data_IF_290494624916
#
_entry.id   IF_290494624916
#
_cell.length_a   1.000
_cell.length_b   1.000
_cell.length_c   1.000
_cell.angle_alpha   90.00
_cell.angle_beta   90.00
_cell.angle_gamma   90.00
#
_symmetry.space_group_name_H-M   'P 1'
#
loop_
_entity.id
_entity.type
_entity.pdbx_description
1 polymer ?
#
# COMPACT_ATOMS: atom_id res chain seq x y z
N UNK A 1 -64.00 10.70 10.86
CA UNK A 1 -65.05 10.91 12.10
C UNK A 1 -64.33 9.63 12.84
N UNK A 2 -64.07 9.71 13.95
CA UNK A 2 -64.18 11.00 14.93
C UNK A 2 -62.69 10.28 16.19
N UNK A 3 -61.92 10.77 16.67
CA UNK A 3 -61.03 11.79 17.77
C UNK A 3 -61.15 10.84 18.79
N UNK A 4 -60.03 11.58 19.21
CA UNK A 4 -59.26 12.01 20.44
C UNK A 4 -59.11 10.53 21.15
N UNK A 5 -57.91 10.22 22.08
CA UNK A 5 -56.90 11.22 22.59
C UNK A 5 -57.06 11.28 24.51
N UNK A 6 -55.74 10.79 25.07
CA UNK A 6 -55.89 11.51 26.60
C UNK A 6 -54.52 10.72 27.09
N UNK A 7 -53.22 11.24 27.25
CA UNK A 7 -52.19 11.18 28.17
C UNK A 7 -51.82 10.37 29.84
N UNK A 8 -50.64 9.68 29.85
CA UNK A 8 -49.83 9.42 30.59
C UNK A 8 -50.20 9.33 32.36
N UNK A 9 -49.47 9.10 33.54
CA UNK A 9 -47.82 8.70 33.66
C UNK A 9 -47.45 7.44 34.78
N UNK A 10 -46.10 7.47 34.69
CA UNK A 10 -44.92 7.10 35.48
C UNK A 10 -45.73 6.60 37.20
N UNK A 11 -44.84 5.03 37.37
CA UNK A 11 -44.15 5.09 38.26
C UNK A 11 -43.84 3.02 38.64
N UNK A 12 -42.16 2.78 39.08
CA UNK A 12 -41.78 2.03 39.89
C UNK A 12 -42.34 0.67 40.85
N UNK A 13 -41.36 -0.17 40.09
CA UNK A 13 -40.71 -0.80 41.73
C UNK A 13 -40.18 -2.65 41.19
N UNK A 14 -39.14 -2.58 41.91
CA UNK A 14 -38.54 -4.14 42.53
C UNK A 14 -37.53 -4.28 41.12
N UNK A 15 -35.90 -5.21 41.76
CA UNK A 15 -35.68 -5.71 43.12
C UNK A 15 -33.86 -5.93 42.59
N UNK A 16 -33.60 -5.98 43.99
CA UNK A 16 -32.65 -6.17 45.00
C UNK A 16 -31.68 -7.26 44.12
N UNK A 17 -30.02 -7.07 44.33
CA UNK A 17 -29.49 -7.96 45.12
C UNK A 17 -27.79 -7.71 44.79
N UNK A 18 -26.83 -6.76 46.07
CA UNK A 18 -25.61 -7.24 46.70
C UNK A 18 -25.05 -8.32 46.20
N UNK A 19 -23.47 -7.64 45.48
CA UNK A 19 -22.47 -7.85 46.01
C UNK A 19 -21.45 -6.92 46.59
N UNK A 20 -20.73 -7.05 47.31
CA UNK A 20 -19.39 -6.90 48.32
C UNK A 20 -18.49 -7.02 47.19
N UNK A 21 -17.42 -5.66 46.93
CA UNK A 21 -16.05 -5.50 46.69
C UNK A 21 -15.40 -5.14 47.49
N UNK A 22 -13.89 -5.85 48.17
CA UNK A 22 -13.08 -5.24 48.94
C UNK A 22 -11.71 -4.40 48.28
N UNK A 23 -11.46 -4.13 48.85
CA UNK A 23 -10.14 -2.86 48.77
C UNK A 23 -8.73 -3.68 48.42
N UNK A 24 -7.92 -4.07 48.05
CA UNK A 24 -6.58 -4.23 48.27
C UNK A 24 -5.68 -3.80 47.12
N UNK A 25 -4.75 -2.93 47.63
CA UNK A 25 -3.77 -2.90 48.54
C UNK A 25 -2.20 -2.40 46.96
N UNK A 26 -1.28 -1.75 47.40
CA UNK A 26 -0.48 -1.43 46.40
C UNK A 26 0.93 -2.07 47.25
N UNK A 27 1.65 -2.73 45.98
CA UNK A 27 2.90 -3.05 46.43
C UNK A 27 3.91 -2.53 45.89
N UNK A 28 5.23 -2.35 47.29
CA UNK A 28 6.13 -1.76 46.44
C UNK A 28 7.50 -2.77 46.04
N UNK A 29 8.11 -2.69 45.51
CA UNK A 29 9.20 -3.32 45.18
C UNK A 29 10.23 -3.33 46.11
N UNK A 30 10.66 -4.79 46.65
CA UNK A 30 11.69 -4.98 47.23
C UNK A 30 13.27 -5.28 46.19
N UNK A 31 14.54 -4.76 47.33
CA UNK A 31 15.89 -4.76 46.51
C UNK A 31 16.16 -6.32 46.74
N UNK A 32 16.70 -7.06 46.03
CA UNK A 32 17.49 -8.13 46.05
C UNK A 32 19.15 -7.86 46.08
N UNK A 33 19.68 -8.38 47.38
CA UNK A 33 21.06 -8.76 48.14
C UNK A 33 21.97 -9.00 47.07
N UNK A 34 23.31 -8.85 47.06
CA UNK A 34 24.42 -9.18 46.98
C UNK A 34 24.66 -10.39 47.66
N UNK A 35 25.36 -11.59 46.97
CA UNK A 35 25.97 -13.18 47.63
C UNK A 35 27.71 -12.40 47.06
N UNK A 36 28.34 -12.54 47.78
CA UNK A 36 30.02 -12.85 47.47
C UNK A 36 30.39 -14.31 47.38
N UNK A 37 31.14 -14.52 46.23
CA UNK A 37 32.08 -15.92 46.64
C UNK A 37 33.25 -15.41 45.37
N UNK A 38 34.53 -15.40 46.41
CA UNK A 38 35.45 -15.39 46.07
C UNK A 38 35.74 -16.95 45.14
N UNK A 39 36.69 -17.06 44.31
CA UNK A 39 38.10 -18.62 44.24
C UNK A 39 38.44 -17.48 42.69
N UNK A 40 39.85 -17.54 42.67
CA UNK A 40 40.96 -17.20 41.76
C UNK A 40 41.13 -18.84 41.07
N UNK A 41 42.13 -19.68 40.47
CA UNK A 41 43.34 -19.40 40.12
C UNK A 41 44.33 -18.52 38.73
N UNK A 42 45.37 -18.38 39.02
CA UNK A 42 46.43 -17.35 38.47
C UNK A 42 46.87 -18.54 36.99
N UNK A 43 46.84 -17.35 35.95
CA UNK A 43 47.89 -17.89 35.21
C UNK A 43 48.26 -16.24 34.15
N UNK A 44 49.79 -16.43 34.29
CA UNK A 44 50.48 -15.29 34.36
C UNK A 44 50.63 -14.65 32.44
N UNK A 45 51.22 -13.74 32.02
CA UNK A 45 51.69 -13.51 31.11
C UNK A 45 51.97 -11.80 31.07
N UNK A 46 53.15 -11.03 31.39
CA UNK A 46 53.63 -9.65 31.30
C UNK A 46 53.35 -9.26 29.81
N UNK A 47 53.34 -8.15 29.54
CA UNK A 47 53.59 -7.39 28.65
C UNK A 47 53.24 -5.54 28.95
N UNK A 48 54.37 -5.10 29.32
CA UNK A 48 55.18 -3.80 29.95
C UNK A 48 54.15 -2.16 29.14
N UNK A 49 53.79 -1.08 29.62
CA UNK A 49 53.71 0.14 29.49
C UNK A 49 55.00 0.81 28.88
N UNK A 50 54.76 2.06 28.38
CA UNK A 50 55.26 3.37 29.25
C UNK A 50 54.04 4.56 28.50
N UNK A 51 54.06 5.17 29.52
CA UNK A 51 53.56 6.77 29.85
C UNK A 51 54.15 8.00 29.44
N UNK A 52 53.31 8.92 28.62
CA UNK A 52 53.52 10.20 29.04
C UNK A 52 55.02 10.74 28.27
N UNK A 53 54.50 11.96 27.61
CA UNK A 53 54.75 13.22 28.70
C UNK A 53 53.86 14.78 27.86
N UNK A 54 53.35 15.46 28.89
CA UNK A 54 52.95 16.89 28.64
C UNK A 54 54.21 17.84 28.71
N UNK A 55 53.56 18.78 28.23
CA UNK A 55 54.54 20.36 28.59
C UNK A 55 53.82 21.32 28.75
N UNK A 56 54.46 21.96 29.53
CA UNK A 56 53.62 22.61 30.43
C UNK A 56 53.07 24.43 30.07
N UNK A 57 52.68 25.25 30.90
CA UNK A 57 52.25 26.76 30.50
C UNK A 57 53.09 27.95 30.72
N UNK A 58 52.10 29.01 29.82
CA UNK A 58 52.64 30.59 30.19
C UNK A 58 51.35 31.33 29.48
N UNK A 59 50.66 32.36 30.12
CA UNK A 59 50.33 33.20 31.22
C UNK A 59 49.01 33.48 31.41
N UNK A 60 48.63 34.44 32.62
CA UNK A 60 47.56 35.31 32.47
C UNK A 60 46.80 36.78 31.83
N UNK A 61 46.02 36.80 32.34
CA UNK A 61 45.15 37.93 32.15
C UNK A 61 44.36 38.79 31.35
N UNK A 62 43.34 39.12 31.43
CA UNK A 62 42.53 39.52 31.92
C UNK A 62 40.84 39.77 31.81
N UNK A 63 39.95 40.30 33.09
CA UNK A 63 38.39 40.08 33.38
C UNK A 63 38.07 41.48 32.25
N UNK A 64 36.86 40.94 32.06
CA UNK A 64 35.78 41.71 30.96
C UNK A 64 35.07 43.39 31.88
N UNK A 65 35.65 44.36 31.22
CA UNK A 65 35.53 45.45 31.84
C UNK A 65 33.46 45.47 31.58
N UNK A 66 32.93 45.73 32.96
CA UNK A 66 31.33 46.14 33.13
C UNK A 66 31.13 47.70 32.10
N UNK A 67 30.56 48.13 31.50
CA UNK A 67 29.58 48.92 31.38
C UNK A 67 28.27 48.93 31.55
N UNK A 68 27.41 50.07 32.15
CA UNK A 68 26.26 49.92 32.95
C UNK A 68 25.12 50.25 32.04
N UNK A 69 23.92 49.56 32.21
CA UNK A 69 22.70 50.00 32.17
C UNK A 69 21.75 50.99 33.29
N UNK A 70 21.36 52.07 33.10
CA UNK A 70 20.92 52.81 33.77
C UNK A 70 19.60 52.26 34.30
N UNK A 71 19.75 52.59 35.51
CA UNK A 71 18.52 51.92 36.30
C UNK A 71 17.36 53.29 36.42
N UNK A 72 15.66 52.65 36.03
CA UNK A 72 14.91 53.91 36.30
C UNK A 72 13.82 53.03 36.43
N UNK A 73 13.53 53.43 37.85
CA UNK A 73 12.33 53.48 39.16
C UNK A 73 11.04 52.84 38.42
N UNK A 74 10.87 52.11 39.51
CA UNK A 74 9.63 51.57 39.23
C UNK A 74 8.52 52.21 39.62
N UNK A 75 7.29 51.91 38.85
CA UNK A 75 5.67 52.95 39.33
C UNK A 75 5.04 51.60 38.47
N UNK A 76 3.94 50.93 39.51
CA UNK A 76 3.05 49.77 38.77
C UNK A 76 1.66 50.75 38.49
N UNK A 77 0.94 50.22 37.52
CA UNK A 77 0.08 50.24 37.71
C UNK A 77 -1.04 49.31 37.95
N UNK A 78 -2.03 48.44 38.93
CA UNK A 78 -2.75 47.79 38.99
C UNK A 78 -3.72 47.52 37.71
N UNK A 79 -3.67 45.98 37.45
CA UNK A 79 -4.31 45.73 36.02
C UNK A 79 -5.31 44.72 37.07
N UNK A 80 -6.59 44.57 37.35
CA UNK A 80 -7.43 43.36 37.95
C UNK A 80 -7.80 42.46 36.46
N UNK A 81 -7.67 41.21 37.11
CA UNK A 81 -7.63 40.39 36.21
C UNK A 81 -8.98 40.18 35.91
N UNK A 82 -9.31 40.07 34.25
CA UNK A 82 -10.68 38.50 33.98
C UNK A 82 -9.90 37.56 32.63
N UNK A 83 -10.24 36.61 32.96
CA UNK A 83 -9.95 34.91 32.37
C UNK A 83 -10.32 35.12 30.99
N UNK A 84 -9.30 34.77 30.50
CA UNK A 84 -8.72 34.63 28.89
C UNK A 84 -10.19 33.59 28.18
N UNK A 85 -10.44 34.47 27.57
CA UNK A 85 -12.18 33.72 26.36
C UNK A 85 -11.54 33.33 25.35
N UNK A 86 -11.73 31.96 25.10
CA UNK A 86 -11.45 31.26 23.99
C UNK A 86 -12.28 32.17 22.57
N UNK A 87 -11.98 32.59 21.74
CA UNK A 87 -12.31 33.24 20.60
C UNK A 87 -12.66 32.01 20.11
N UNK A 88 -14.01 31.44 19.67
CA UNK A 88 -14.87 31.31 18.50
C UNK A 88 -15.35 31.78 17.87
N UNK A 89 -14.47 31.98 16.34
CA UNK A 89 -15.28 32.51 15.51
C UNK A 89 -16.20 31.80 14.95
N UNK A 90 -17.27 32.91 15.09
CA UNK A 90 -18.87 32.72 14.39
C UNK A 90 -19.02 33.63 13.09
N UNK A 91 -18.97 32.73 11.65
CA UNK A 91 -18.72 32.97 10.77
C UNK A 91 -20.14 34.14 10.62
N UNK A 92 -20.20 35.10 10.12
CA UNK A 92 -21.77 36.23 9.95
C UNK A 92 -22.23 35.64 8.68
N UNK A 93 -23.92 34.99 8.93
CA UNK A 93 -24.65 34.50 8.15
C UNK A 93 -25.18 35.85 6.99
N UNK A 94 -24.98 35.77 6.66
CA UNK A 94 -26.02 36.90 5.64
C UNK A 94 -26.94 36.09 4.82
N UNK A 95 -27.98 36.97 4.62
CA UNK A 95 -29.37 36.90 4.36
C UNK A 95 -29.43 35.58 3.05
N UNK A 96 -29.98 34.67 2.94
CA UNK A 96 -30.41 34.15 2.08
C UNK A 96 -31.76 34.40 1.31
N UNK A 97 -31.17 34.62 0.39
CA UNK A 97 -32.74 35.03 -0.39
C UNK A 97 -33.38 33.88 -1.04
N UNK A 98 -34.62 33.52 -1.23
CA UNK A 98 -35.29 32.22 -1.31
C UNK A 98 -35.61 31.61 -2.76
N UNK A 99 -34.85 30.12 -2.35
CA UNK A 99 -34.39 29.73 -3.86
C UNK A 99 -35.63 29.27 -4.61
N UNK A 100 -35.63 29.21 -5.97
CA UNK A 100 -36.53 28.69 -6.58
C UNK A 100 -36.72 27.22 -6.81
N UNK A 101 -38.05 27.05 -6.36
CA UNK A 101 -38.49 25.83 -6.25
C UNK A 101 -37.93 24.59 -7.29
N UNK A 102 -37.54 23.28 -6.40
CA UNK A 102 -37.31 22.58 -7.89
C UNK A 102 -38.48 21.82 -8.71
N UNK A 103 -38.55 21.29 -9.88
CA UNK A 103 -39.41 20.59 -10.06
C UNK A 103 -39.12 19.07 -9.60
N UNK A 104 -40.17 18.63 -9.76
CA UNK A 104 -40.22 17.28 -9.25
C UNK A 104 -39.56 15.98 -9.69
N UNK A 105 -38.85 15.20 -8.95
CA UNK A 105 -38.62 14.29 -9.72
C UNK A 105 -39.53 13.29 -10.03
N UNK A 106 -39.00 12.27 -11.19
CA UNK A 106 -39.98 11.37 -12.16
C UNK A 106 -39.87 10.14 -11.23
N UNK A 107 -40.92 9.47 -11.04
CA UNK A 107 -40.95 7.90 -10.69
C UNK A 107 -39.93 7.61 -11.49
N UNK A 108 -39.28 5.84 -10.95
CA UNK A 108 -38.44 5.16 -11.49
C UNK A 108 -39.98 4.31 -12.30
N UNK A 109 -39.17 4.09 -13.82
CA UNK A 109 -39.95 3.23 -14.43
C UNK A 109 -39.98 1.59 -13.92
N UNK A 110 -40.90 0.58 -13.99
CA UNK A 110 -40.70 -0.22 -13.67
C UNK A 110 -40.24 -1.56 -14.72
N UNK A 111 -39.57 -2.27 -14.57
CA UNK A 111 -38.21 -3.68 -15.00
C UNK A 111 -39.29 -4.18 -15.71
N UNK A 112 -39.31 -4.08 -17.23
CA UNK A 112 -39.77 -5.30 -18.30
C UNK A 112 -38.76 -5.93 -18.61
N UNK A 113 -38.23 -7.47 -18.75
CA UNK A 113 -37.00 -8.16 -19.46
C UNK A 113 -36.90 -7.61 -20.97
N UNK A 114 -35.65 -7.35 -21.10
CA UNK A 114 -35.38 -7.20 -22.94
C UNK A 114 -35.41 -8.51 -23.48
N UNK A 115 -35.96 -8.37 -24.56
CA UNK A 115 -35.69 -9.32 -25.62
C UNK A 115 -35.07 -9.18 -26.93
N UNK A 116 -33.78 -9.78 -27.44
CA UNK A 116 -32.88 -9.47 -28.49
C UNK A 116 -33.68 -9.90 -29.51
N UNK A 117 -33.77 -8.86 -30.24
CA UNK A 117 -33.82 -9.00 -31.84
C UNK A 117 -32.66 -9.00 -32.65
N UNK A 118 -32.73 -10.50 -33.22
CA UNK A 118 -31.59 -11.21 -34.15
C UNK A 118 -31.66 -10.12 -35.57
N UNK A 119 -30.69 -9.06 -35.74
CA UNK A 119 -30.33 -8.54 -37.26
C UNK A 119 -30.24 -9.34 -38.39
N UNK A 120 -30.53 -8.97 -39.18
CA UNK A 120 -31.04 -9.48 -40.62
C UNK A 120 -29.49 -8.75 -41.18
N UNK A 121 -28.82 -9.56 -41.75
CA UNK A 121 -27.73 -9.34 -42.83
C UNK A 121 -27.90 -8.90 -44.60
N UNK A 122 -27.68 -7.60 -45.13
CA UNK A 122 -27.78 -7.50 -46.35
C UNK A 122 -27.45 -8.66 -47.36
N UNK A 123 -28.39 -8.51 -48.86
CA UNK A 123 -27.89 -9.14 -49.38
C UNK A 123 -27.38 -8.32 -50.85
N UNK A 124 -26.55 -9.40 -51.42
CA UNK A 124 -26.33 -8.29 -52.99
C UNK A 124 -27.04 -9.14 -54.12
N UNK A 125 -26.55 -8.19 -55.18
CA UNK A 125 -27.43 -8.33 -56.67
C UNK A 125 -26.80 -9.28 -57.10
N UNK A 126 -27.87 -9.60 -57.82
CA UNK A 126 -28.02 -10.82 -59.49
C UNK A 126 -27.43 -9.89 -60.63
N UNK A 127 -26.80 -11.11 -61.26
CA UNK A 127 -26.56 -11.08 -62.50
C UNK A 127 -27.48 -12.11 -63.57
N UNK A 128 -27.74 -12.76 -64.66
CA UNK A 128 -28.17 -13.31 -65.13
C UNK A 128 -27.72 -14.30 -66.91
N UNK A 129 -28.30 -15.35 -66.60
CA UNK A 129 -28.94 -16.82 -67.52
C UNK A 129 -27.49 -16.78 -68.97
N UNK A 130 -27.56 -18.17 -69.44
CA UNK A 130 -28.44 -19.15 -69.90
C UNK A 130 -27.48 -19.87 -70.23
N UNK A 131 -27.58 -21.37 -70.13
CA UNK A 131 -27.92 -22.26 -70.98
C UNK A 131 -26.81 -23.75 -70.56
N UNK A 132 -28.21 -24.86 -70.99
CA UNK A 132 -27.49 -26.40 -70.75
C UNK A 132 -26.99 -26.83 -71.64
N UNK A 133 -26.63 -28.28 -72.11
CA UNK A 133 -25.54 -29.28 -71.61
C UNK A 133 -25.26 -30.17 -72.79
N UNK A 134 -24.83 -31.76 -73.53
CA UNK A 134 -24.07 -32.79 -72.01
C UNK A 134 -22.64 -33.51 -72.45
N UNK A 135 -22.40 -34.86 -71.43
CA UNK A 135 -21.95 -35.17 -71.88
C UNK A 135 -22.13 -36.71 -71.05
N UNK A 136 -22.04 -37.32 -70.41
CA UNK A 136 -22.11 -38.77 -69.26
C UNK A 136 -20.67 -39.43 -69.96
N UNK A 137 -20.41 -40.37 -68.83
CA UNK A 137 -19.81 -41.39 -68.63
C UNK A 137 -18.26 -41.51 -68.20
N UNK A 138 -17.89 -42.18 -67.43
CA UNK A 138 -17.11 -43.11 -67.29
C UNK A 138 -17.09 -43.63 -65.68
N UNK A 139 -17.48 -44.57 -65.27
CA UNK A 139 -16.88 -45.47 -63.59
C UNK A 139 -16.51 -46.51 -64.24
N UNK A 140 -15.33 -47.30 -63.31
CA UNK A 140 -15.03 -46.84 -61.90
C UNK A 140 -13.62 -47.51 -62.12
N UNK A 141 -12.32 -46.54 -61.28
CA UNK A 141 -11.44 -47.11 -60.71
C UNK A 141 -11.48 -47.27 -59.31
N UNK A 142 -11.42 -48.48 -58.65
CA UNK A 142 -11.42 -48.60 -56.85
C UNK A 142 -9.54 -48.96 -57.04
N UNK A 143 -9.53 -47.31 -56.36
CA UNK A 143 -8.21 -47.44 -55.87
C UNK A 143 -8.15 -47.92 -54.41
N UNK A 144 -7.48 -48.96 -54.04
CA UNK A 144 -7.16 -49.80 -52.49
C UNK A 144 -6.80 -48.52 -51.56
N UNK A 145 -7.34 -48.80 -50.53
CA UNK A 145 -7.40 -47.90 -48.99
C UNK A 145 -5.38 -48.21 -48.88
N UNK A 146 -4.36 -47.28 -49.20
CA UNK A 146 -3.08 -47.61 -48.05
C UNK A 146 -3.66 -48.18 -46.85
N UNK A 147 -2.33 -48.49 -46.36
CA UNK A 147 -2.86 -48.85 -44.92
C UNK A 147 -2.28 -47.60 -43.56
N UNK A 148 -3.41 -48.17 -42.95
CA UNK A 148 -3.37 -46.55 -41.51
C UNK A 148 -1.87 -47.00 -41.04
N UNK A 149 -1.45 -45.65 -40.21
CA UNK A 149 -0.59 -45.24 -39.75
C UNK A 149 -0.35 -45.98 -38.27
N UNK A 150 0.74 -46.85 -38.32
CA UNK A 150 0.26 -47.73 -37.25
C UNK A 150 0.37 -46.79 -35.98
N UNK A 151 -0.95 -46.96 -34.98
CA UNK A 151 -0.85 -46.46 -33.75
C UNK A 151 0.22 -47.04 -33.04
N UNK A 152 0.95 -45.54 -32.19
CA UNK A 152 1.85 -45.79 -31.01
C UNK A 152 1.84 -46.61 -30.34
N UNK A 153 1.90 -47.36 -29.46
CA UNK A 153 1.67 -47.91 -28.58
C UNK A 153 1.05 -47.41 -27.15
N UNK A 154 -0.01 -46.68 -26.62
CA UNK A 154 -0.33 -46.34 -25.40
C UNK A 154 -0.02 -46.91 -24.73
N UNK A 155 0.56 -45.92 -23.51
CA UNK A 155 1.42 -46.38 -22.52
C UNK A 155 0.36 -46.96 -21.32
N UNK A 156 1.10 -48.36 -21.04
CA UNK A 156 0.02 -48.81 -19.90
C UNK A 156 -0.76 -47.94 -18.42
N UNK A 157 -0.04 -46.69 -18.44
CA UNK A 157 -0.39 -45.67 -17.46
C UNK A 157 -1.45 -44.95 -17.50
N UNK A 158 -2.10 -44.58 -18.82
CA UNK A 158 -2.86 -43.44 -19.14
C UNK A 158 -4.26 -44.04 -19.06
N UNK A 159 -5.00 -45.29 -18.08
CA UNK A 159 -6.32 -45.47 -17.89
C UNK A 159 -6.68 -44.65 -16.70
N UNK A 160 -7.91 -43.88 -16.57
CA UNK A 160 -8.30 -42.77 -15.78
C UNK A 160 -9.18 -43.90 -15.00
N UNK A 161 -8.69 -43.82 -14.05
CA UNK A 161 -9.20 -44.36 -12.96
C UNK A 161 -9.84 -43.08 -11.56
N UNK A 162 -11.06 -43.82 -11.04
CA UNK A 162 -11.39 -43.02 -10.15
C UNK A 162 -10.33 -42.83 -8.47
N UNK A 163 -10.07 -41.42 -8.20
CA UNK A 163 -9.49 -41.24 -7.12
C UNK A 163 -10.47 -41.68 -5.96
N UNK A 164 -10.12 -42.42 -5.08
CA UNK A 164 -11.44 -43.04 -4.04
C UNK A 164 -11.07 -41.96 -2.66
N UNK A 165 -9.68 -41.33 -2.48
CA UNK A 165 -9.17 -41.14 -1.41
C UNK A 165 -8.33 -40.46 -1.76
N UNK A 166 -8.16 -39.19 -1.00
CA UNK A 166 -7.02 -38.30 -1.54
C UNK A 166 -6.26 -37.69 -0.27
N UNK A 167 -5.39 -38.05 0.12
CA UNK A 167 -4.72 -37.29 1.77
C UNK A 167 -3.55 -37.00 0.87
N UNK A 168 -3.55 -35.72 2.33
CA UNK A 168 -1.87 -34.75 2.05
C UNK A 168 -1.21 -34.69 3.08
N UNK A 169 0.19 -34.81 3.29
CA UNK A 169 0.48 -35.78 4.87
C UNK A 169 1.84 -34.38 4.17
N UNK A 170 2.07 -34.35 5.99
CA UNK A 170 3.54 -33.22 5.42
C UNK A 170 3.27 -31.74 5.98
N UNK A 171 1.90 -31.38 5.54
CA UNK A 171 1.40 -29.78 5.55
C UNK A 171 0.73 -29.59 6.67
N UNK A 172 0.31 -28.11 7.25
CA UNK A 172 -0.13 -27.65 7.86
C UNK A 172 -1.69 -27.76 7.44
N UNK A 173 -2.99 -26.99 8.17
CA UNK A 173 -4.00 -26.59 7.57
C UNK A 173 -4.57 -25.47 6.25
N UNK A 174 -3.45 -24.69 6.55
CA UNK A 174 -3.30 -24.20 5.58
C UNK A 174 -3.17 -24.13 3.97
N UNK A 175 -1.97 -24.78 4.05
CA UNK A 175 -0.86 -25.01 3.34
C UNK A 175 -1.70 -26.63 2.33
N UNK A 176 -2.37 -27.69 2.83
CA UNK A 176 -3.40 -28.27 2.59
C UNK A 176 -3.94 -28.42 1.78
N UNK A 177 -5.36 -26.78 2.46
CA UNK A 177 -6.15 -26.08 1.98
C UNK A 177 -5.83 -25.29 0.55
N UNK A 178 -4.92 -25.13 0.53
CA UNK A 178 -3.78 -24.53 -0.81
C UNK A 178 -3.28 -25.46 -2.18
N UNK A 179 -2.73 -26.60 -1.16
CA UNK A 179 -2.67 -27.79 -2.88
C UNK A 179 -3.79 -28.05 -2.93
N UNK A 180 -4.86 -28.32 -2.20
CA UNK A 180 -6.53 -28.95 -2.74
C UNK A 180 -7.10 -28.21 -3.60
N UNK A 181 -6.99 -26.72 -3.34
CA UNK A 181 -7.03 -25.62 -4.48
C UNK A 181 -6.43 -25.81 -5.92
N UNK A 182 -5.18 -26.26 -6.15
CA UNK A 182 -4.14 -26.13 -7.27
C UNK A 182 -3.94 -27.53 -7.83
N UNK A 183 -3.83 -28.74 -6.76
CA UNK A 183 -3.90 -29.89 -7.60
C UNK A 183 -5.87 -30.20 -8.23
N UNK A 184 -5.68 -31.01 -9.65
CA UNK A 184 -7.02 -31.51 -10.12
C UNK A 184 -7.09 -32.60 -9.61
N UNK A 185 -6.65 -33.65 -9.08
CA UNK A 185 -7.16 -34.71 -8.62
C UNK A 185 -7.78 -34.64 -7.06
N UNK A 186 -9.23 -34.97 -6.93
CA UNK A 186 -10.03 -35.37 -5.96
C UNK A 186 -10.82 -36.01 -5.46
N UNK A 187 -10.90 -36.53 -4.39
CA UNK A 187 -12.04 -37.54 -3.75
C UNK A 187 -13.49 -37.79 -5.10
N UNK A 188 -13.43 -38.86 -5.73
CA UNK A 188 -14.88 -38.96 -6.70
C UNK A 188 -13.76 -38.50 -8.15
N UNK A 189 -13.58 -37.89 -8.63
CA UNK A 189 -12.86 -37.44 -9.81
C UNK A 189 -12.04 -38.10 -10.38
N UNK A 190 -11.44 -38.69 -11.72
CA UNK A 190 -11.06 -39.06 -12.60
C UNK A 190 -9.77 -39.00 -12.79
N UNK A 191 -8.14 -39.49 -12.20
CA UNK A 191 -7.22 -39.29 -12.56
C UNK A 191 -6.47 -40.39 -12.75
N UNK A 192 -5.32 -40.04 -13.78
CA UNK A 192 -3.95 -40.79 -13.69
C UNK A 192 -2.56 -40.66 -13.79
N UNK A 193 -2.00 -41.56 -14.23
CA UNK A 193 -0.69 -41.61 -13.51
C UNK A 193 -0.04 -39.89 -14.13
N UNK A 194 -0.16 -39.39 -14.96
CA UNK A 194 0.25 -38.31 -15.76
C UNK A 194 -0.30 -37.08 -15.22
N UNK A 195 -1.72 -37.10 -14.52
CA UNK A 195 -2.52 -35.96 -13.83
C UNK A 195 -1.47 -36.04 -12.52
N UNK A 196 -1.49 -36.98 -12.00
CA UNK A 196 -0.57 -36.83 -10.61
C UNK A 196 0.67 -36.06 -10.61
N UNK A 197 1.45 -36.83 -11.82
CA UNK A 197 2.80 -35.99 -12.19
C UNK A 197 2.45 -34.40 -12.05
N UNK A 198 1.53 -34.32 -12.81
CA UNK A 198 0.93 -32.68 -13.30
C UNK A 198 0.72 -32.14 -11.77
N UNK A 199 -0.38 -32.70 -10.69
CA UNK A 199 -0.18 -32.18 -9.72
C UNK A 199 0.68 -32.09 -8.94
N UNK A 200 2.09 -32.78 -9.20
CA UNK A 200 3.01 -32.65 -8.22
C UNK A 200 3.62 -30.98 -8.16
N UNK A 201 3.73 -31.22 -9.91
CA UNK A 201 4.83 -30.20 -10.32
C UNK A 201 4.10 -28.96 -10.26
N UNK A 202 2.78 -28.60 -10.02
CA UNK A 202 2.00 -27.33 -9.56
C UNK A 202 1.76 -27.46 -8.08
N UNK A 203 2.26 -28.23 -7.54
CA UNK A 203 2.19 -28.26 -6.11
C UNK A 203 3.35 -27.55 -5.76
N UNK A 204 4.98 -27.57 -6.44
CA UNK A 204 5.88 -27.47 -6.43
C UNK A 204 6.04 -26.29 -6.96
N UNK A 205 5.40 -25.27 -7.79
CA UNK A 205 5.43 -24.79 -8.55
C UNK A 205 4.43 -23.30 -7.76
N UNK A 206 3.61 -23.71 -6.66
CA UNK A 206 3.58 -22.78 -6.08
C UNK A 206 4.91 -21.97 -4.81
N UNK A 207 6.03 -22.53 -5.13
CA UNK A 207 7.04 -22.27 -4.22
C UNK A 207 6.98 -22.22 -2.84
N UNK A 208 6.31 -23.23 -2.29
CA UNK A 208 6.31 -23.22 -0.33
C UNK A 208 6.52 -24.32 -0.28
N UNK A 209 7.04 -25.26 -1.35
CA UNK A 209 7.80 -26.40 -0.73
C UNK A 209 8.50 -27.14 -1.35
N UNK A 210 9.66 -27.70 -0.36
CA UNK A 210 10.82 -27.78 -0.86
C UNK A 210 11.21 -29.31 -1.84
N UNK A 211 10.18 -30.31 -1.12
CA UNK A 211 9.74 -31.86 -2.36
C UNK A 211 8.11 -31.80 -2.18
N UNK A 212 7.81 -32.48 -2.81
CA UNK A 212 6.64 -33.09 -2.95
C UNK A 212 6.58 -34.25 -3.85
N UNK A 213 6.16 -35.44 -3.10
CA UNK A 213 6.12 -36.85 -3.97
C UNK A 213 4.38 -37.38 -3.67
N UNK A 214 4.13 -38.06 -4.76
CA UNK A 214 2.88 -38.67 -4.77
C UNK A 214 3.00 -40.56 -4.51
N UNK A 215 2.34 -40.89 -3.69
CA UNK A 215 2.44 -42.77 -3.53
C UNK A 215 0.46 -43.10 -4.09
N UNK A 216 0.32 -43.77 -5.13
CA UNK A 216 -0.65 -44.69 -5.61
C UNK A 216 -1.02 -45.73 -4.90
N UNK A 217 -2.15 -46.50 -4.24
CA UNK A 217 -2.27 -47.66 -4.29
C UNK A 217 -3.97 -47.98 -4.67
N UNK A 218 -3.90 -48.72 -5.51
CA UNK A 218 -5.09 -49.59 -5.77
C UNK A 218 -6.13 -50.18 -5.03
N UNK A 219 -7.16 -49.53 -4.42
CA UNK A 219 -8.00 -50.15 -3.48
C UNK A 219 -9.63 -50.71 -4.65
N UNK A 220 -10.61 -51.77 -4.10
CA UNK A 220 -11.58 -51.88 -4.27
C UNK A 220 -13.12 -50.97 -4.91
N UNK A 221 -12.49 -49.75 -4.87
CA UNK A 221 -13.65 -48.73 -5.34
C UNK A 221 -12.76 -47.68 -5.65
N UNK A 222 -11.37 -48.16 -6.72
CA UNK A 222 -10.30 -47.09 -7.34
C UNK A 222 -9.30 -46.98 -6.50
N UNK A 223 -8.87 -46.11 -6.85
CA UNK A 223 -7.58 -45.26 -6.30
C UNK A 223 -7.51 -44.59 -5.46
N UNK A 224 -6.47 -45.23 -4.18
CA UNK A 224 -6.27 -44.30 -2.74
C UNK A 224 -4.70 -43.04 -3.18
N UNK A 225 -5.12 -42.16 -3.26
CA UNK A 225 -3.79 -41.23 -3.27
C UNK A 225 -3.22 -40.39 -2.31
N UNK A 226 -1.95 -40.42 -2.16
CA UNK A 226 -1.54 -40.15 -0.42
C UNK A 226 -0.47 -38.78 -1.41
N UNK A 227 -0.55 -37.21 -1.42
CA UNK A 227 0.37 -36.49 -1.45
C UNK A 227 1.45 -36.52 -0.24
N UNK A 228 2.62 -36.55 -0.32
CA UNK A 228 3.68 -36.49 0.59
C UNK A 228 4.36 -34.96 0.21
N UNK A 229 4.43 -33.99 1.13
CA UNK A 229 4.83 -33.01 0.51
C UNK A 229 6.15 -32.19 1.96
N UNK A 230 6.91 -31.49 1.55
CA UNK A 230 7.75 -30.80 2.92
C UNK A 230 7.67 -29.54 2.68
N UNK A 231 7.25 -29.21 3.50
CA UNK A 231 6.65 -27.07 3.02
C UNK A 231 8.55 -26.88 3.83
N UNK A 232 8.87 -25.93 3.20
CA UNK A 232 9.93 -24.64 3.25
C UNK A 232 10.20 -24.28 4.85
N UNK A 233 10.84 -24.15 5.41
CA UNK A 233 11.33 -23.68 6.82
C UNK A 233 11.82 -22.60 6.28
N UNK A 234 11.90 -20.74 6.76
CA UNK A 234 12.81 -19.82 6.70
C UNK A 234 13.85 -19.91 7.14
N UNK A 235 14.90 -19.56 6.88
CA UNK A 235 16.22 -20.07 7.32
C UNK A 235 17.07 -18.76 7.43
N UNK A 236 16.96 -17.85 6.21
CA UNK A 236 17.56 -16.52 6.25
C UNK A 236 16.62 -15.69 5.60
N UNK A 237 17.07 -14.28 4.81
CA UNK A 237 17.05 -13.65 4.06
C UNK A 237 17.58 -13.04 3.70
N UNK A 238 17.62 -12.09 1.87
CA UNK A 238 18.14 -11.44 1.47
C UNK A 238 17.33 -10.43 0.50
N UNK A 239 18.00 -9.20 0.90
CA UNK A 239 17.71 -7.94 0.43
C UNK A 239 17.55 -8.07 -1.42
N UNK A 240 17.37 -7.58 -2.05
CA UNK A 240 17.22 -7.06 -3.25
C UNK A 240 15.99 -5.52 -3.85
N UNK A 241 16.85 -4.92 -4.06
CA UNK A 241 16.09 -3.72 -4.80
C UNK A 241 16.39 -2.71 -3.59
N UNK A 242 16.86 -2.80 -2.84
CA UNK A 242 16.88 -1.74 -1.45
C UNK A 242 17.37 -1.13 -1.02
N UNK A 243 17.74 -0.03 -1.03
CA UNK A 243 18.88 1.21 -1.06
C UNK A 243 18.83 1.67 0.72
N UNK A 244 17.58 2.01 1.22
CA UNK A 244 17.58 2.34 2.31
C UNK A 244 16.82 1.33 3.55
N UNK A 245 16.34 0.50 3.25
CA UNK A 245 16.18 -0.87 3.86
C UNK A 245 17.56 -1.32 3.96
N UNK A 246 17.91 -1.94 5.69
CA UNK A 246 19.27 -2.25 5.76
C UNK A 246 18.69 -3.95 5.97
N UNK A 247 19.57 -4.91 6.11
CA UNK A 247 19.52 -6.45 6.33
C UNK A 247 18.77 -6.55 7.66
N UNK A 248 19.67 -5.79 8.85
CA UNK A 248 19.16 -5.88 9.73
C UNK A 248 17.65 -5.33 10.50
N UNK A 249 17.72 -4.11 10.09
CA UNK A 249 16.25 -4.12 10.03
C UNK A 249 15.25 -4.95 9.29
N UNK A 250 15.27 -5.36 7.71
CA UNK A 250 14.68 -6.60 7.50
C UNK A 250 14.18 -7.77 8.88
N UNK A 251 15.43 -7.96 9.53
CA UNK A 251 15.80 -9.15 10.32
C UNK A 251 14.76 -9.08 11.45
N UNK A 252 15.00 -7.63 11.86
CA UNK A 252 14.31 -7.53 13.04
C UNK A 252 12.25 -7.78 12.45
N UNK A 253 12.37 -7.19 11.93
CA UNK A 253 10.46 -6.56 11.24
C UNK A 253 10.30 -8.25 11.18
N UNK A 254 11.05 -9.02 10.50
CA UNK A 254 10.70 -10.28 9.98
C UNK A 254 11.01 -11.50 11.12
N UNK A 255 11.69 -11.17 12.15
CA UNK A 255 12.16 -12.21 13.20
C UNK A 255 11.31 -13.52 13.95
N UNK A 256 9.73 -13.08 13.92
CA UNK A 256 8.70 -14.18 14.31
C UNK A 256 8.51 -15.24 13.06
N UNK A 257 9.16 -14.76 11.75
CA UNK A 257 9.04 -15.72 10.59
C UNK A 257 10.46 -16.59 10.79
N UNK A 258 11.60 -16.39 11.47
CA UNK A 258 12.64 -17.27 10.89
C UNK A 258 12.89 -17.98 11.66
N UNK A 259 12.95 -19.20 10.94
CA UNK A 259 12.79 -20.62 11.92
C UNK A 259 11.19 -21.42 11.61
N UNK A 260 10.14 -20.70 11.01
CA UNK A 260 8.85 -20.94 10.94
C UNK A 260 8.50 -21.33 9.22
N UNK A 261 8.10 -22.56 9.53
CA UNK A 261 7.32 -23.17 8.09
C UNK A 261 6.44 -21.55 7.11
N UNK A 262 7.43 -21.84 6.10
CA UNK A 262 6.57 -20.45 4.79
C UNK A 262 5.27 -20.73 4.81
N UNK A 263 4.57 -19.62 4.79
CA UNK A 263 2.77 -19.60 4.53
C UNK A 263 2.44 -18.44 4.06
N UNK A 264 1.54 -18.35 3.05
CA UNK A 264 0.97 -17.60 2.45
C UNK A 264 0.98 -16.25 3.41
N UNK A 265 -0.27 -16.24 4.20
CA UNK A 265 -0.59 -15.32 5.27
C UNK A 265 0.40 -14.95 5.73
N UNK A 266 1.73 -15.02 6.83
CA UNK A 266 2.95 -14.81 6.88
C UNK A 266 3.61 -14.02 6.25
N UNK A 267 4.07 -14.95 4.92
CA UNK A 267 4.67 -13.64 4.06
C UNK A 267 3.94 -12.11 3.78
N UNK A 268 2.51 -12.48 3.68
CA UNK A 268 1.70 -11.30 3.53
C UNK A 268 1.75 -10.29 4.57
N UNK A 269 1.91 -10.77 5.42
CA UNK A 269 1.93 -9.82 6.68
C UNK A 269 3.16 -9.41 7.11
N UNK A 270 3.97 -9.91 6.58
CA UNK A 270 6.00 -9.79 6.89
C UNK A 270 5.55 -8.56 5.91
N UNK A 271 5.12 -8.42 4.49
CA UNK A 271 5.43 -7.67 3.33
C UNK A 271 4.90 -6.46 3.91
N UNK A 272 3.54 -6.47 4.55
CA UNK A 272 2.76 -5.45 5.25
C UNK A 272 3.94 -4.82 6.34
N UNK A 273 4.42 -5.54 6.92
CA UNK A 273 5.09 -4.88 7.89
C UNK A 273 6.25 -4.20 7.45
N UNK A 274 7.17 -4.53 6.61
CA UNK A 274 7.96 -4.03 6.47
C UNK A 274 7.51 -2.47 5.22
N UNK A 275 6.50 -2.75 4.66
CA UNK A 275 5.70 -1.73 4.19
C UNK A 275 5.61 -0.28 4.52
N UNK A 276 4.91 -0.68 5.97
CA UNK A 276 4.10 -0.26 7.13
C UNK A 276 5.81 0.64 7.87
N UNK A 277 6.97 -0.05 7.97
CA UNK A 277 8.62 0.38 8.26
C UNK A 277 8.53 1.62 7.38
N UNK A 278 8.71 1.28 6.06
CA UNK A 278 8.82 2.30 5.15
C UNK A 278 7.77 3.84 4.98
N UNK A 279 6.48 3.27 5.53
CA UNK A 279 5.20 4.34 5.48
C UNK A 279 5.76 5.54 6.51
N UNK A 280 5.88 4.99 7.89
CA UNK A 280 6.67 5.54 8.73
C UNK A 280 7.58 6.45 8.90
N UNK A 281 8.38 5.41 7.84
CA UNK A 281 10.22 6.51 7.52
C UNK A 281 9.62 7.83 6.48
N UNK A 282 8.42 7.55 6.14
CA UNK A 282 8.47 8.83 5.13
C UNK A 282 8.36 8.49 3.82
N UNK A 283 8.53 7.25 2.98
CA UNK A 283 9.22 6.18 2.11
C UNK A 283 7.59 5.96 1.34
N UNK A 284 6.62 6.27 1.26
CA UNK A 284 5.45 5.79 1.09
C UNK A 284 4.97 5.68 -0.75
N UNK A 285 6.20 5.21 -1.44
CA UNK A 285 6.42 4.55 -2.60
C UNK A 285 6.57 3.71 -2.97
N UNK A 286 7.03 3.01 -1.46
CA UNK A 286 7.87 1.75 -1.51
C UNK A 286 6.68 0.66 -1.53
N UNK A 287 7.47 -0.29 -2.55
CA UNK A 287 6.54 -1.61 -2.93
C UNK A 287 7.66 -2.94 -2.06
N UNK A 288 6.29 -3.62 -1.94
CA UNK A 288 7.72 -5.14 -1.46
C UNK A 288 6.63 -6.28 -1.48
N UNK A 289 7.63 -6.77 -1.78
CA UNK A 289 7.35 -8.67 -2.22
C UNK A 289 8.00 -9.79 -1.23
N UNK A 290 7.45 -10.59 -0.87
CA UNK A 290 8.48 -11.48 -0.20
C UNK A 290 8.56 -13.02 -0.88
N UNK A 291 9.59 -13.37 -1.63
CA UNK A 291 9.82 -14.71 -2.53
C UNK A 291 10.55 -15.62 -1.74
N UNK A 292 10.04 -16.83 -1.20
CA UNK A 292 10.75 -17.68 -0.84
C UNK A 292 11.09 -18.42 -1.76
N UNK A 293 12.67 -18.74 -1.40
CA UNK A 293 13.83 -20.20 -2.31
C UNK A 293 13.04 -21.51 -1.65
N UNK A 294 13.67 -22.75 -2.74
CA UNK A 294 13.51 -23.97 -1.77
C UNK A 294 14.50 -24.22 -0.52
N UNK A 295 16.09 -23.47 -0.16
CA UNK A 295 16.86 -23.50 0.17
C UNK A 295 16.21 -23.07 1.50
N UNK A 296 15.29 -22.48 1.59
CA UNK A 296 14.87 -21.65 2.75
C UNK A 296 15.33 -19.88 3.05
N UNK A 297 15.87 -19.51 1.76
CA UNK A 297 16.06 -17.96 1.92
C UNK A 297 14.90 -17.02 1.48
N UNK A 298 14.11 -15.95 2.24
CA UNK A 298 13.55 -15.35 1.60
C UNK A 298 13.57 -13.82 1.05
N UNK A 299 13.61 -14.18 -0.26
CA UNK A 299 14.31 -12.67 -1.16
C UNK A 299 12.99 -11.62 -0.48
N UNK A 300 13.34 -10.60 0.04
CA UNK A 300 12.79 -9.61 0.31
C UNK A 300 12.83 -8.32 -1.36
N UNK A 301 12.13 -8.30 -2.16
CA UNK A 301 12.12 -7.80 -3.22
C UNK A 301 11.43 -5.98 -3.04
N UNK A 302 12.42 -5.33 -3.46
CA UNK A 302 11.89 -3.54 -3.23
C UNK A 302 11.71 -3.11 -4.20
N UNK A 303 10.69 -2.27 -4.23
CA UNK A 303 10.97 -0.97 -5.10
C UNK A 303 10.84 0.28 -4.12
N UNK A 304 11.86 0.75 -4.00
CA UNK A 304 11.68 2.03 -2.79
C UNK A 304 11.25 3.18 -3.31
N UNK A 305 10.91 3.50 -4.74
CA UNK A 305 10.41 4.48 -5.30
C UNK A 305 11.64 5.94 -5.71
N UNK A 306 12.68 4.80 -6.25
CA UNK A 306 13.86 5.72 -6.74
C UNK A 306 13.49 6.67 -8.06
N UNK A 307 13.97 7.87 -7.61
CA UNK A 307 13.51 9.26 -8.04
C UNK A 307 14.48 9.43 -9.58
N UNK A 308 13.67 9.01 -10.80
CA UNK A 308 14.29 9.08 -11.73
C UNK A 308 14.86 9.97 -12.74
N UNK A 309 13.48 10.71 -13.00
CA UNK A 309 13.48 11.99 -13.68
C UNK A 309 12.71 13.26 -12.56
N UNK A 310 12.83 14.37 -12.73
CA UNK A 310 12.25 15.42 -11.62
C UNK A 310 11.16 15.99 -12.88
N UNK A 311 9.84 16.54 -13.21
CA UNK A 311 9.16 17.45 -14.19
C UNK A 311 8.09 18.51 -13.50
N UNK A 312 8.68 19.15 -14.32
CA UNK A 312 7.62 20.92 -13.40
C UNK A 312 6.67 20.92 -14.70
N UNK A 313 5.47 20.77 -14.29
CA UNK A 313 3.94 21.12 -15.10
C UNK A 313 2.99 22.27 -14.87
N UNK A 314 2.90 22.95 -15.71
CA UNK A 314 2.12 24.04 -15.36
C UNK A 314 0.66 23.98 -15.67
N UNK A 315 0.04 24.11 -14.98
CA UNK A 315 -2.44 23.85 -15.51
C UNK A 315 -2.92 24.87 -15.11
N UNK A 316 -3.23 24.97 -16.18
CA UNK A 316 -4.32 25.82 -15.74
C UNK A 316 -5.72 25.84 -14.04
N UNK A 317 -6.83 26.63 -13.76
CA UNK A 317 -7.50 26.67 -12.71
C UNK A 317 -7.92 25.31 -12.62
N UNK A 318 -8.44 25.37 -13.77
CA UNK A 318 -9.29 23.31 -13.94
C UNK A 318 -8.28 22.40 -13.94
N UNK A 319 -7.09 22.67 -13.72
CA UNK A 319 -6.12 21.50 -13.53
C UNK A 319 -5.77 20.63 -14.74
N UNK A 320 -6.24 21.43 -15.86
CA UNK A 320 -5.61 21.16 -17.20
C UNK A 320 -4.17 21.75 -17.70
N UNK A 321 -3.23 20.87 -18.50
CA UNK A 321 -2.13 21.59 -19.05
C UNK A 321 -2.08 22.44 -20.10
N UNK A 322 -3.31 22.95 -20.74
CA UNK A 322 -3.78 23.53 -21.65
C UNK A 322 -4.96 24.69 -21.55
N UNK A 323 -4.68 25.81 -22.44
CA UNK A 323 -5.99 26.65 -22.10
C UNK A 323 -7.10 26.87 -22.68
N UNK A 324 -8.14 27.60 -22.54
CA UNK A 324 -9.19 27.38 -23.23
C UNK A 324 -9.65 26.93 -24.71
N UNK A 325 -8.52 27.68 -25.51
CA UNK A 325 -8.56 27.18 -26.65
C UNK A 325 -7.73 26.44 -27.15
N UNK A 326 -7.32 25.31 -26.09
CA UNK A 326 -6.59 23.60 -26.29
C UNK A 326 -5.30 23.91 -26.66
N UNK A 327 -4.57 24.92 -26.85
CA UNK A 327 -3.34 25.24 -26.49
C UNK A 327 -2.41 25.00 -24.97
N UNK A 328 -0.71 24.61 -25.53
CA UNK A 328 -0.05 24.20 -24.19
C UNK A 328 -0.26 25.28 -23.60
N UNK A 329 0.06 25.49 -21.90
CA UNK A 329 -0.17 26.89 -21.43
C UNK A 329 1.43 26.84 -21.06
N UNK A 330 1.60 28.46 -21.57
CA UNK A 330 2.76 29.38 -21.48
C UNK A 330 2.58 29.71 -19.61
N UNK A 331 3.63 29.32 -19.47
CA UNK A 331 3.89 29.58 -18.24
C UNK A 331 4.92 31.34 -18.00
N UNK A 332 4.45 31.78 -17.16
CA UNK A 332 4.97 33.12 -16.80
C UNK A 332 6.43 32.81 -15.86
N UNK A 333 6.53 31.81 -14.72
CA UNK A 333 7.40 31.88 -14.43
C UNK A 333 8.03 30.67 -14.92
N UNK A 334 9.54 31.40 -14.60
CA UNK A 334 10.93 30.32 -15.88
C UNK A 334 10.92 28.82 -14.53
N UNK A 335 11.56 27.86 -15.85
CA UNK A 335 11.11 26.62 -15.20
C UNK A 335 12.38 26.13 -14.14
N UNK A 336 13.59 27.10 -14.67
CA UNK A 336 14.91 26.87 -14.26
C UNK A 336 14.50 27.52 -12.41
N UNK A 337 13.86 29.08 -12.27
CA UNK A 337 13.60 29.20 -10.98
C UNK A 337 12.91 28.25 -10.36
N UNK A 338 11.82 27.69 -10.85
CA UNK A 338 11.14 26.80 -9.92
C UNK A 338 11.72 25.70 -9.41
N UNK A 339 13.32 24.86 -10.59
CA UNK A 339 13.71 24.21 -10.04
C UNK A 339 14.76 24.32 -9.32
N UNK A 340 15.17 25.50 -9.07
CA UNK A 340 16.14 26.21 -7.94
C UNK A 340 15.47 25.67 -6.81
N UNK A 341 13.75 25.66 -6.31
CA UNK A 341 13.16 25.78 -5.24
C UNK A 341 12.80 24.71 -5.22
N UNK A 342 12.97 23.68 -5.70
CA UNK A 342 12.78 22.18 -5.54
C UNK A 342 14.44 21.19 -5.14
N UNK A 343 14.10 21.07 -3.74
CA UNK A 343 15.15 19.81 -2.99
C UNK A 343 15.06 18.16 -3.27
N UNK A 344 14.20 18.38 -3.85
CA UNK A 344 14.01 16.57 -4.39
C UNK A 344 15.58 16.75 -5.71
N UNK A 345 15.77 15.60 -5.47
CA UNK A 345 16.85 15.39 -6.87
C UNK A 345 16.59 13.84 -6.91
N UNK A 346 17.08 13.63 -8.73
CA UNK A 346 16.97 12.29 -9.47
C UNK A 346 18.09 11.66 -8.97
N UNK A 347 17.70 10.25 -8.86
CA UNK A 347 18.90 9.24 -7.87
C UNK A 347 18.93 8.67 -6.72
N UNK A 348 17.92 9.54 -6.00
CA UNK A 348 17.29 9.46 -4.75
C UNK A 348 16.32 9.07 -4.32
N UNK A 349 15.72 8.25 -3.56
CA UNK A 349 14.65 7.61 -3.19
C UNK A 349 14.05 8.73 -2.60
N UNK A 350 12.70 8.86 -2.99
CA UNK A 350 11.04 9.62 -2.94
C UNK A 350 10.69 9.69 -0.82
N UNK A 351 11.14 10.65 -0.75
CA UNK A 351 10.77 11.15 0.55
C UNK A 351 9.48 12.08 0.73
N UNK A 352 8.68 11.45 1.39
CA UNK A 352 7.22 12.36 1.25
C UNK A 352 7.56 13.89 2.27
N UNK A 353 8.11 13.87 3.03
CA UNK A 353 8.73 15.23 3.81
C UNK A 353 9.48 16.18 2.86
N UNK A 354 10.34 15.36 2.18
CA UNK A 354 11.21 16.73 1.84
C UNK A 354 10.14 17.12 0.10
N UNK A 355 9.08 15.98 -0.29
CA UNK A 355 8.13 16.93 -1.20
C UNK A 355 7.19 17.60 -0.80
N UNK A 356 6.50 17.48 0.30
CA UNK A 356 5.78 18.31 1.26
C UNK A 356 6.49 19.77 1.74
N UNK A 357 7.66 19.32 1.70
CA UNK A 357 8.46 21.00 2.01
C UNK A 357 8.94 21.81 0.36
N UNK A 358 9.01 20.71 -0.38
CA UNK A 358 9.49 21.57 -1.88
C UNK A 358 7.87 22.23 -2.49
N UNK A 359 6.67 21.47 -1.98
CA UNK A 359 5.30 22.30 -2.13
C UNK A 359 4.99 23.33 -1.57
N UNK A 360 5.42 23.36 -0.10
CA UNK A 360 5.24 24.55 1.11
C UNK A 360 6.06 25.48 0.30
N UNK A 361 7.51 25.45 -0.38
CA UNK A 361 7.72 26.55 -0.38
C UNK A 361 7.34 26.92 -1.63
N UNK A 362 7.12 26.34 -2.95
CA UNK A 362 6.52 27.09 -4.20
C UNK A 362 5.70 27.58 -3.82
N UNK A 363 4.62 27.14 -2.89
CA UNK A 363 3.34 27.91 -2.18
C UNK A 363 3.68 29.42 -1.73
N UNK A 364 4.31 29.28 -0.86
CA UNK A 364 4.71 30.50 -0.57
C UNK A 364 5.26 31.81 -0.62
N UNK A 365 5.85 31.66 -2.51
CA UNK A 365 7.07 32.19 -3.13
C UNK A 365 5.53 32.92 -3.33
N UNK A 366 4.31 32.92 -3.07
CA UNK A 366 2.67 34.14 -3.78
C UNK A 366 2.57 33.61 -5.25
N UNK A 367 3.25 33.32 -5.97
CA UNK A 367 3.42 33.29 -7.59
C UNK A 367 1.84 32.03 -7.85
N UNK A 368 2.13 30.71 -6.84
CA UNK A 368 1.46 30.09 -7.23
C UNK A 368 0.21 29.85 -6.19
N UNK A 369 -1.17 29.55 -7.07
CA UNK A 369 -2.21 29.72 -6.34
C UNK A 369 -2.57 28.28 -5.83
N UNK A 370 -1.90 27.04 -6.45
CA UNK A 370 -1.81 25.37 -6.04
C UNK A 370 -0.67 24.69 -6.89
N UNK A 371 -0.85 23.86 -6.00
CA UNK A 371 0.77 22.98 -6.23
C UNK A 371 0.73 21.79 -6.07
N UNK A 372 0.64 20.56 -6.34
CA UNK A 372 0.26 19.19 -6.17
C UNK A 372 1.54 18.74 -7.07
N UNK A 373 1.76 17.07 -6.36
CA UNK A 373 3.04 16.28 -7.05
C UNK A 373 2.21 14.78 -7.03
N UNK A 374 2.86 14.44 -8.74
CA UNK A 374 1.98 13.38 -9.16
C UNK A 374 3.05 12.40 -9.55
N UNK A 375 3.26 11.26 -10.08
CA UNK A 375 4.08 10.02 -10.12
C UNK A 375 3.66 9.44 -11.72
N UNK A 376 4.42 9.23 -12.11
CA UNK A 376 4.19 9.02 -13.78
C UNK A 376 5.64 7.76 -13.83
N UNK A 377 5.62 7.00 -14.51
CA UNK A 377 6.41 5.66 -14.73
C UNK A 377 6.41 4.38 -14.30
N UNK A 378 7.45 3.80 -13.76
CA UNK A 378 7.47 2.74 -12.97
C UNK A 378 8.12 3.46 -11.50
N UNK A 379 7.16 2.41 -10.31
CA UNK A 379 7.99 2.81 -9.13
C UNK A 379 9.64 2.69 -8.95
N UNK A 380 10.29 1.86 -10.18
CA UNK A 380 11.45 1.33 -9.46
C UNK A 380 12.30 2.67 -10.10
N UNK A 381 11.66 3.26 -10.88
CA UNK A 381 12.26 4.94 -11.52
C UNK A 381 11.32 5.94 -11.72
N UNK A 382 10.63 6.10 -10.56
CA UNK A 382 9.34 7.05 -10.94
C UNK A 382 10.02 8.67 -11.37
N UNK A 383 8.94 9.04 -12.20
CA UNK A 383 9.09 10.67 -12.47
C UNK A 383 7.89 11.48 -11.48
N UNK A 384 8.67 12.15 -10.95
CA UNK A 384 8.01 13.17 -10.17
C UNK A 384 7.79 14.48 -10.53
N UNK A 385 6.40 14.47 -11.37
CA UNK A 385 5.67 15.54 -11.53
C UNK A 385 5.35 16.48 -10.46
N UNK A 386 5.38 17.56 -10.45
CA UNK A 386 5.13 18.57 -9.50
C UNK A 386 4.30 19.80 -10.75
N UNK A 387 2.76 19.34 -9.97
CA UNK A 387 2.02 20.17 -10.98
C UNK A 387 1.59 21.67 -10.37
N UNK A 388 1.55 22.69 -11.53
CA UNK A 388 1.58 23.83 -10.55
C UNK A 388 0.44 24.67 -11.38
N UNK A 389 0.20 25.51 -10.09
CA UNK A 389 -1.13 26.46 -11.12
C UNK A 389 -0.80 27.91 -10.36
N UNK A 390 -0.25 28.73 -11.94
CA UNK A 390 0.10 30.36 -11.35
C UNK A 390 -0.97 30.90 -10.67
N UNK A 391 -0.61 32.26 -9.87
CA UNK A 391 -1.54 32.93 -9.93
C UNK A 391 -1.92 33.94 -10.36
N UNK A 392 -2.98 34.58 -10.77
CA UNK A 392 -3.15 35.67 -11.69
C UNK A 392 -2.60 36.59 -11.29
N UNK A 393 -1.61 37.06 -11.93
CA UNK A 393 -0.85 38.57 -11.41
C UNK A 393 -2.21 39.99 -11.56
N UNK A 394 -3.59 39.75 -11.70
CA UNK A 394 -4.66 40.93 -11.61
C UNK A 394 -5.47 40.11 -10.63
N UNK A 395 -4.29 40.80 -9.21
CA UNK A 395 -5.30 40.99 -8.09
C UNK A 395 -5.39 42.27 -8.13
N UNK A 396 -6.76 42.97 -7.48
CA UNK A 396 -6.81 43.74 -6.75
C UNK A 396 -7.18 43.91 -5.61
N UNK A 397 -6.52 44.62 -4.49
CA UNK A 397 -6.94 44.41 -3.50
C UNK A 397 -7.68 45.65 -2.73
N UNK A 398 -8.86 45.11 -2.21
CA UNK A 398 -10.02 46.32 -1.76
C UNK A 398 -9.63 46.33 -0.06
N UNK A 399 -9.07 47.50 0.60
CA UNK A 399 -9.25 47.69 1.95
C UNK A 399 -9.83 48.07 2.30
N UNK A 400 -11.02 48.04 3.49
CA UNK A 400 -11.32 49.34 3.84
C UNK A 400 -11.30 49.54 5.81
N UNK A 401 -11.48 50.28 6.02
CA UNK A 401 -11.29 50.48 7.39
C UNK A 401 -11.98 52.07 8.26
N UNK A 402 -11.95 51.86 9.15
CA UNK A 402 -12.78 53.04 9.79
C UNK A 402 -11.80 53.04 11.21
N UNK A 403 -11.20 54.71 11.00
CA UNK A 403 -10.84 55.20 12.65
C UNK A 403 -11.21 56.53 13.14
N UNK A 404 -10.83 56.70 14.27
CA UNK A 404 -12.09 57.61 14.81
C UNK A 404 -11.17 58.80 14.14
N UNK A 405 -10.03 59.23 13.67
CA UNK A 405 -9.05 60.12 13.60
C UNK A 405 -9.18 60.77 11.91
N UNK A 406 -9.27 59.82 11.16
CA UNK A 406 -9.65 59.63 9.41
C UNK A 406 -10.93 59.38 8.89
N UNK A 407 -11.67 58.98 9.73
CA UNK A 407 -13.10 58.41 9.36
C UNK A 407 -13.36 57.24 8.81
N UNK A 408 -14.31 56.98 7.46
CA UNK A 408 -13.78 55.95 7.08
C UNK A 408 -12.86 56.27 5.64
N UNK A 409 -11.88 54.94 5.33
CA UNK A 409 -11.25 54.81 4.26
C UNK A 409 -11.14 53.72 3.19
N UNK A 410 -10.27 53.53 2.50
CA UNK A 410 -10.64 52.39 1.88
C UNK A 410 -9.36 52.87 0.50
N UNK A 411 -8.53 51.55 0.85
CA UNK A 411 -7.07 51.25 -0.75
C UNK A 411 -7.47 50.46 -1.44
N UNK A 412 -7.16 50.95 -2.42
CA UNK A 412 -6.97 49.79 -3.80
C UNK A 412 -5.69 49.80 -4.30
N UNK A 413 -4.90 48.71 -4.48
CA UNK A 413 -3.77 48.52 -4.81
C UNK A 413 -3.15 47.22 -5.59
#
# INVERSE_FOLDING_TARGET
MNASSIRTPIRHASALAVCTLAAIAAWEPQPVQAADRSLAPTVTSDVVVPVAPVPAAVAQAATPETSAAPEFSAAAPETTGKPAQYYQYQVPTAPVAPAPSAPAAPEPPSSSPWVIPSAAAPAPTAKPTVTVPPQSQSAPQRQAPAPAPLATPTSPGDLAVQATDVQIVGADAELQQLIRSRIRTQPGGQTNQAQLKQDVAEILETGLFANASVTSRPNPQGLSVVFQVEPIVVRSLQLSGAQVLTLDVANQLLQPQLGQVVRPSVLAQGAQRIKAWYTQNGYVLAQVSLQPTREGVVIVQVAEGLVGDIQIRFLNREGRPVDEQGKPIQPRTQVGFVRQQIQLQPGQVFREDVARQDLNRLIGLGIFENANVTFEGDVRRATVVYNLVESSARGFNFGGGYNDDLGIYGTIS
#
